data_IF_352211549713
#
_entry.id   IF_352211549713
#
_cell.length_a   1.000
_cell.length_b   1.000
_cell.length_c   1.000
_cell.angle_alpha   90.00
_cell.angle_beta   90.00
_cell.angle_gamma   90.00
#
_symmetry.space_group_name_H-M   'P 1'
#
loop_
_entity.id
_entity.type
_entity.pdbx_description
1 polymer ?
#
# COMPACT_ATOMS: atom_id res chain seq x y z
N UNK A 1 33.90 4.75 2.07
CA UNK A 1 32.44 5.14 1.99
C UNK A 1 31.23 4.58 2.09
N UNK A 2 30.45 4.29 3.32
CA UNK A 2 28.91 3.21 3.06
C UNK A 2 27.85 4.02 2.14
N UNK A 3 27.71 3.13 1.42
CA UNK A 3 26.64 3.63 -0.36
C UNK A 3 25.32 3.84 0.31
N UNK A 4 24.72 5.03 0.40
CA UNK A 4 23.54 5.60 0.44
C UNK A 4 22.38 5.21 -0.16
N UNK A 5 22.55 4.21 -0.96
CA UNK A 5 20.95 3.64 -1.64
C UNK A 5 21.04 2.46 -1.46
N UNK A 6 21.80 1.90 -0.49
CA UNK A 6 21.37 0.54 0.27
C UNK A 6 21.44 0.78 1.71
N UNK A 7 19.85 0.11 2.46
CA UNK A 7 19.76 0.98 3.85
C UNK A 7 20.29 -0.30 4.63
N UNK A 8 20.82 0.47 5.74
CA UNK A 8 21.74 -0.73 6.87
C UNK A 8 20.93 -0.49 8.29
N UNK A 9 20.80 -1.37 8.84
CA UNK A 9 20.26 -2.08 10.04
C UNK A 9 20.29 -3.39 10.08
N UNK A 10 19.81 -3.67 11.15
CA UNK A 10 19.74 -5.29 12.01
C UNK A 10 18.38 -5.97 12.12
N UNK A 11 18.83 -7.24 12.11
CA UNK A 11 17.53 -7.69 12.76
C UNK A 11 17.60 -8.95 13.98
N UNK A 12 16.49 -9.39 14.22
CA UNK A 12 16.39 -9.91 15.97
C UNK A 12 17.51 -8.78 16.47
N UNK A 13 18.18 -9.66 17.44
CA UNK A 13 19.11 -9.85 18.43
C UNK A 13 20.20 -8.56 17.76
N UNK A 14 20.46 -8.27 16.67
CA UNK A 14 21.07 -7.12 16.18
C UNK A 14 20.22 -5.80 16.14
N UNK A 15 19.19 -5.65 16.09
CA UNK A 15 17.68 -4.64 16.15
C UNK A 15 16.81 -4.76 15.07
N UNK A 16 16.19 -3.66 14.42
CA UNK A 16 15.40 -3.77 13.86
C UNK A 16 15.10 -2.57 13.21
N UNK A 17 14.51 -2.02 11.89
CA UNK A 17 14.62 -0.81 10.99
C UNK A 17 15.45 -0.91 10.21
N UNK A 18 15.29 -0.10 9.20
CA UNK A 18 16.57 0.23 8.09
C UNK A 18 16.51 1.97 7.91
N UNK A 19 17.51 2.14 7.87
CA UNK A 19 17.67 3.70 7.76
C UNK A 19 18.78 4.19 6.52
N UNK A 20 19.45 5.39 6.36
CA UNK A 20 20.11 5.71 5.34
C UNK A 20 19.25 5.96 3.66
N UNK A 21 19.71 7.69 3.32
CA UNK A 21 19.43 8.05 2.22
C UNK A 21 17.79 7.87 2.45
N UNK A 22 16.78 8.04 1.19
CA UNK A 22 15.52 7.41 1.54
C UNK A 22 14.50 6.49 2.52
N UNK A 23 15.61 5.56 2.90
CA UNK A 23 15.20 4.88 4.25
C UNK A 23 14.73 5.53 5.61
N UNK A 24 15.54 6.35 5.68
CA UNK A 24 16.16 7.40 6.92
C UNK A 24 15.01 8.44 6.55
N UNK A 25 14.37 8.71 5.81
CA UNK A 25 13.22 9.30 5.55
C UNK A 25 11.75 8.45 5.63
N UNK A 26 11.53 8.11 4.90
CA UNK A 26 10.65 6.79 5.10
C UNK A 26 10.30 6.11 6.59
N UNK A 27 11.47 6.13 7.39
CA UNK A 27 11.38 5.80 8.90
C UNK A 27 11.10 6.63 9.59
N UNK A 28 11.11 8.03 9.45
CA UNK A 28 10.46 9.04 10.31
C UNK A 28 9.37 9.95 9.90
N UNK A 29 8.74 9.07 8.83
CA UNK A 29 7.83 9.28 7.97
C UNK A 29 6.67 8.59 8.19
N UNK A 30 5.13 9.30 8.39
CA UNK A 30 4.12 8.05 8.34
C UNK A 30 3.56 8.37 6.41
N UNK A 31 2.87 7.06 6.57
CA UNK A 31 2.74 7.14 4.97
C UNK A 31 1.10 7.44 4.84
N UNK A 32 0.36 8.25 5.02
CA UNK A 32 -0.92 8.61 4.74
C UNK A 32 -1.16 8.03 3.61
N UNK A 33 -2.46 7.34 3.48
CA UNK A 33 -3.05 6.86 2.31
C UNK A 33 -4.28 7.58 2.06
N UNK A 34 -4.25 8.16 0.57
CA UNK A 34 -5.37 8.72 0.61
C UNK A 34 -6.07 8.94 -1.21
N UNK A 35 -7.36 8.39 -1.12
CA UNK A 35 -7.72 7.69 -2.27
C UNK A 35 -8.90 9.23 -2.77
N UNK A 36 -8.77 9.48 -3.74
CA UNK A 36 -9.43 10.85 -4.63
C UNK A 36 -10.90 9.83 -5.72
N UNK A 37 -11.76 9.99 -5.45
CA UNK A 37 -12.52 9.46 -6.53
C UNK A 37 -13.44 10.47 -7.42
N UNK A 38 -13.39 10.57 -8.50
CA UNK A 38 -14.30 11.76 -9.37
C UNK A 38 -15.36 10.95 -8.91
N UNK A 39 -16.08 11.85 -8.68
CA UNK A 39 -18.08 11.45 -8.70
C UNK A 39 -18.96 11.19 -10.06
N UNK A 40 -18.15 11.48 -11.00
CA UNK A 40 -18.88 10.80 -12.55
C UNK A 40 -18.87 9.41 -12.64
N UNK A 41 -17.33 9.00 -12.42
CA UNK A 41 -16.92 7.45 -12.62
C UNK A 41 -17.66 6.39 -11.74
N UNK A 42 -18.86 6.41 -10.92
CA UNK A 42 -19.26 5.52 -9.64
C UNK A 42 -19.99 4.43 -10.38
N UNK A 43 -19.42 2.83 -9.75
CA UNK A 43 -19.25 1.67 -10.23
C UNK A 43 -20.75 0.72 -9.95
N UNK A 44 -21.66 0.69 -10.52
CA UNK A 44 -22.96 0.59 -10.20
C UNK A 44 -22.99 -1.10 -10.11
N UNK A 45 -22.02 -1.98 -9.92
CA UNK A 45 -21.46 -2.72 -9.25
C UNK A 45 -21.32 -2.64 -8.14
N UNK A 46 -21.20 -1.56 -7.09
CA UNK A 46 -21.23 -1.52 -5.72
C UNK A 46 -22.42 -1.22 -4.98
N UNK A 47 -23.71 -1.29 -5.77
CA UNK A 47 -25.47 -0.54 -5.27
C UNK A 47 -25.68 -2.28 -5.36
N UNK A 48 -26.77 -2.35 -4.06
CA UNK A 48 -27.56 -3.91 -4.49
C UNK A 48 -29.02 -3.22 -5.44
N UNK A 49 -29.48 -4.42 -5.80
CA UNK A 49 -29.53 -5.82 -5.78
C UNK A 49 -27.79 -6.53 -6.19
N UNK A 50 -27.25 -7.28 -5.68
CA UNK A 50 -26.22 -7.91 -6.10
C UNK A 50 -26.55 -9.58 -6.80
N UNK A 51 -27.34 -9.70 -6.61
CA UNK A 51 -27.65 -11.25 -7.36
C UNK A 51 -27.31 -12.01 -8.49
N UNK A 52 -26.79 -10.89 -9.84
CA UNK A 52 -26.11 -11.05 -10.62
C UNK A 52 -24.86 -10.92 -10.82
N UNK A 53 -24.69 -9.94 -10.20
CA UNK A 53 -23.28 -9.13 -9.64
C UNK A 53 -22.21 -10.05 -9.42
N UNK A 54 -22.23 -10.49 -8.26
CA UNK A 54 -21.43 -11.68 -7.71
C UNK A 54 -20.85 -12.84 -8.26
N UNK A 55 -20.90 -13.23 -9.32
CA UNK A 55 -20.73 -13.83 -10.36
C UNK A 55 -18.81 -13.00 -10.55
N UNK A 56 -19.29 -12.16 -11.27
CA UNK A 56 -18.65 -11.27 -11.93
C UNK A 56 -17.25 -10.97 -10.73
N UNK A 57 -17.55 -10.46 -9.84
CA UNK A 57 -16.77 -9.74 -8.49
C UNK A 57 -15.99 -11.29 -8.04
N UNK A 58 -16.72 -12.50 -8.22
CA UNK A 58 -15.72 -13.91 -7.69
C UNK A 58 -14.34 -13.97 -8.76
N UNK A 59 -14.97 -13.44 -10.01
CA UNK A 59 -14.35 -13.85 -11.05
C UNK A 59 -12.86 -12.80 -11.20
N UNK A 60 -13.09 -11.68 -10.80
CA UNK A 60 -12.44 -10.29 -10.89
C UNK A 60 -11.08 -11.02 -9.73
N UNK A 61 -11.55 -11.15 -8.51
CA UNK A 61 -11.41 -11.39 -7.46
C UNK A 61 -10.10 -13.04 -7.21
N UNK A 62 -10.34 -13.79 -7.94
CA UNK A 62 -9.67 -15.13 -7.79
C UNK A 62 -9.08 -14.76 -8.37
#
# INVERSE_FOLDING_TARGET
>A
LANANLPFGGVGNSGIGKYHGKFSFDTFSNKKSIVEKPSFLDTPLRYPPYKDKLSIVKKIMK
#
